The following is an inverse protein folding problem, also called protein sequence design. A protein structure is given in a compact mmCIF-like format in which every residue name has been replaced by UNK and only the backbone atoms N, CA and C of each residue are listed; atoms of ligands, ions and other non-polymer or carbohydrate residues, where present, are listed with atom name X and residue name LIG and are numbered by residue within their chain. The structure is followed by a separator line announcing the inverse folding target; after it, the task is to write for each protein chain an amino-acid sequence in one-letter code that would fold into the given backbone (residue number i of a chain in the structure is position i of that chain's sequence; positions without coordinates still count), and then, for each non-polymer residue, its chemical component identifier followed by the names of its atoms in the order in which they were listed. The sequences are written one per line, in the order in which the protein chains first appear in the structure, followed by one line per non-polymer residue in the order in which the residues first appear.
data_IF_018418528751
#
_entry.id   IF_018418528751
#
_cell.length_a   1.000
_cell.length_b   1.000
_cell.length_c   1.000
_cell.angle_alpha   90.00
_cell.angle_beta   90.00
_cell.angle_gamma   90.00
#
_symmetry.space_group_name_H-M   'P 1'
#
loop_
_entity.id
_entity.type
_entity.pdbx_description
1 polymer ?
#
# COMPACT_ATOMS: atom_id res chain seq x y z
N UNK A 1 20.49 5.50 -12.18
CA UNK A 1 20.15 3.78 -12.01
C UNK A 1 19.92 3.92 -10.60
N UNK A 2 18.47 3.37 -10.31
CA UNK A 2 17.83 3.33 -8.66
C UNK A 2 18.10 1.73 -8.80
N UNK A 3 20.06 1.77 -7.41
CA UNK A 3 19.83 0.72 -7.02
C UNK A 3 18.48 -0.43 -7.02
N UNK A 4 19.03 -1.43 -6.93
CA UNK A 4 17.56 -2.28 -6.07
C UNK A 4 17.41 -2.59 -4.78
N UNK A 5 16.26 -2.49 -3.94
CA UNK A 5 15.99 -2.85 -2.68
C UNK A 5 16.60 -3.97 -2.36
N UNK A 6 17.50 -3.77 -1.38
CA UNK A 6 18.00 -5.09 -0.64
C UNK A 6 17.57 -5.69 0.30
N UNK A 7 17.07 -7.41 0.22
CA UNK A 7 16.33 -7.89 1.65
C UNK A 7 17.23 -8.95 2.02
N UNK A 8 17.09 -8.94 3.05
CA UNK A 8 17.16 -10.29 4.39
C UNK A 8 16.05 -11.04 4.38
N UNK A 9 16.00 -12.26 4.19
CA UNK A 9 15.12 -13.03 4.66
C UNK A 9 15.62 -13.62 5.55
N UNK A 10 14.81 -14.00 6.90
CA UNK A 10 15.30 -14.88 7.84
C UNK A 10 14.53 -15.64 8.57
N UNK A 11 14.83 -17.09 8.27
CA UNK A 11 13.61 -18.43 8.54
C UNK A 11 14.62 -19.53 8.51
N UNK A 12 14.02 -20.38 9.41
CA UNK A 12 14.78 -21.36 10.11
C UNK A 12 14.34 -22.18 8.98
N UNK A 13 13.35 -22.14 8.40
CA UNK A 13 12.87 -23.23 7.24
C UNK A 13 13.61 -23.19 5.90
N UNK A 14 14.70 -23.53 5.54
CA UNK A 14 15.13 -23.16 4.10
C UNK A 14 14.63 -23.03 3.46
N UNK A 15 13.01 -23.93 3.30
CA UNK A 15 11.98 -24.05 1.97
C UNK A 15 11.31 -22.94 1.98
N UNK A 16 10.58 -22.11 3.03
CA UNK A 16 10.32 -20.75 3.22
C UNK A 16 11.22 -19.97 2.83
N UNK A 17 11.88 -19.54 3.46
CA UNK A 17 13.20 -18.72 3.12
C UNK A 17 13.27 -19.15 1.34
N UNK A 18 13.68 -20.14 0.56
CA UNK A 18 13.93 -20.44 -0.45
C UNK A 18 12.50 -19.42 -1.43
N UNK A 19 11.27 -20.34 -0.82
CA UNK A 19 10.04 -19.28 -1.28
C UNK A 19 9.88 -17.64 -1.62
N UNK A 20 10.07 -17.57 -0.21
CA UNK A 20 10.07 -15.78 -0.18
C UNK A 20 11.29 -15.39 -1.41
N UNK A 21 12.72 -15.97 -0.97
CA UNK A 21 13.40 -15.09 -2.29
C UNK A 21 13.29 -14.96 -3.53
N UNK A 22 12.31 -16.24 -3.74
CA UNK A 22 11.86 -15.90 -5.39
C UNK A 22 10.83 -15.09 -5.54
N UNK A 23 9.74 -15.07 -4.75
CA UNK A 23 8.71 -13.77 -4.50
C UNK A 23 9.41 -12.55 -4.57
N UNK A 24 10.63 -12.29 -3.74
CA UNK A 24 11.35 -10.85 -3.43
C UNK A 24 11.58 -10.50 -4.74
N UNK A 25 12.38 -11.53 -5.53
CA UNK A 25 13.39 -11.83 -6.64
C UNK A 25 12.77 -11.56 -7.73
N UNK A 26 11.05 -12.32 -7.83
CA UNK A 26 10.51 -11.79 -9.33
C UNK A 26 10.04 -10.40 -8.85
N UNK A 27 9.58 -9.39 -7.65
CA UNK A 27 9.12 -7.78 -7.55
C UNK A 27 10.38 -7.02 -7.97
N UNK A 28 9.67 -6.62 -9.22
CA UNK A 28 11.01 -5.37 -9.82
C UNK A 28 11.33 -4.09 -8.72
N UNK A 29 12.74 -4.48 -8.60
CA UNK A 29 13.33 -2.74 -7.75
C UNK A 29 13.81 -4.03 -6.56
N UNK A 30 13.62 -4.90 -6.11
CA UNK A 30 14.35 -5.91 -5.13
C UNK A 30 14.91 -6.85 -5.78
N UNK A 31 15.67 -6.92 -4.54
CA UNK A 31 17.34 -8.43 -4.71
C UNK A 31 17.32 -9.10 -3.40
N UNK A 32 17.33 -10.08 -3.30
CA UNK A 32 17.60 -10.85 -1.89
C UNK A 32 19.59 -10.59 -1.97
N UNK A 33 19.62 -10.27 -0.72
CA UNK A 33 21.16 -10.04 -0.44
C UNK A 33 21.89 -11.13 0.46
N UNK A 34 20.89 -11.43 1.48
CA UNK A 34 21.78 -12.90 2.09
C UNK A 34 19.80 -13.36 2.79
N UNK A 35 20.32 -14.62 3.19
CA UNK A 35 19.28 -15.26 3.70
C UNK A 35 20.58 -15.99 5.07
N UNK A 36 19.06 -16.07 6.06
CA UNK A 36 19.49 -16.25 7.42
C UNK A 36 18.50 -17.44 8.54
N UNK A 37 19.57 -18.31 8.87
CA UNK A 37 18.25 -19.25 10.05
C UNK A 37 18.56 -19.09 11.12
N UNK A 38 18.63 -18.20 11.83
CA UNK A 38 18.93 -17.50 12.80
C UNK A 38 19.16 -16.41 13.42
N UNK A 39 18.91 -15.74 14.48
CA UNK A 39 19.29 -14.86 14.76
C UNK A 39 20.78 -14.12 14.60
N UNK A 40 21.69 -14.66 15.11
CA UNK A 40 22.98 -14.60 14.66
C UNK A 40 23.37 -14.60 13.91
N UNK A 41 22.90 -14.96 13.15
CA UNK A 41 23.13 -15.21 11.31
C UNK A 41 23.00 -14.18 10.70
N UNK A 42 21.76 -13.64 11.18
CA UNK A 42 20.94 -12.49 10.65
C UNK A 42 21.45 -11.10 10.97
N UNK A 43 22.09 -10.66 12.30
CA UNK A 43 22.99 -9.83 12.66
C UNK A 43 24.25 -9.63 11.96
N UNK A 44 25.05 -11.09 11.32
CA UNK A 44 26.01 -11.22 10.67
C UNK A 44 25.75 -11.05 9.73
N UNK A 45 25.11 -11.22 8.86
CA UNK A 45 24.19 -10.74 7.09
C UNK A 45 24.01 -9.68 7.25
N UNK A 46 23.39 -8.62 7.84
CA UNK A 46 23.40 -7.46 7.80
C UNK A 46 24.86 -6.62 8.22
N UNK A 47 25.68 -7.08 8.78
CA UNK A 47 26.71 -6.31 9.10
C UNK A 47 27.44 -6.62 7.85
N UNK A 48 27.79 -8.04 7.26
CA UNK A 48 28.33 -8.19 5.93
C UNK A 48 28.11 -7.43 4.32
N UNK A 49 26.58 -7.02 5.01
CA UNK A 49 25.32 -6.37 3.80
C UNK A 49 25.14 -5.12 4.21
N UNK A 50 25.74 -4.01 3.96
CA UNK A 50 25.24 -2.54 4.57
C UNK A 50 24.25 -2.09 3.61
N UNK A 51 24.20 -2.65 2.29
CA UNK A 51 22.64 -2.36 1.54
C UNK A 51 21.81 -3.28 1.47
N UNK A 52 21.18 -3.69 2.88
CA UNK A 52 20.26 -4.35 3.02
C UNK A 52 18.97 -3.04 4.01
N UNK A 53 18.12 -3.08 2.76
CA UNK A 53 16.89 -1.98 3.13
C UNK A 53 15.73 -2.59 4.00
N UNK A 54 16.06 -3.70 3.53
CA UNK A 54 14.62 -4.12 4.13
C UNK A 54 15.09 -5.92 4.97
N UNK A 55 14.42 -6.29 6.15
CA UNK A 55 14.40 -7.74 6.71
C UNK A 55 12.99 -8.09 6.37
N UNK A 56 12.58 -9.49 6.11
CA UNK A 56 11.55 -10.44 6.68
C UNK A 56 12.12 -11.01 7.27
N UNK A 57 11.40 -11.09 8.50
CA UNK A 57 11.30 -11.69 9.68
C UNK A 57 10.74 -13.35 10.30
N UNK A 58 10.70 -14.27 10.27
CA UNK A 58 9.81 -15.17 11.12
C UNK A 58 9.92 -14.54 12.51
N UNK A 59 9.23 -15.00 13.43
CA UNK A 59 8.35 -14.82 14.08
C UNK A 59 9.54 -15.69 15.20
N UNK A 60 9.41 -17.14 15.19
CA UNK A 60 9.90 -17.67 15.71
C UNK A 60 11.00 -18.57 15.01
N UNK A 61 12.62 -18.33 15.74
CA UNK A 61 14.02 -18.54 15.50
C UNK A 61 14.91 -19.18 16.60
N UNK A 62 15.37 -20.42 15.95
CA UNK A 62 16.02 -21.65 17.08
C UNK A 62 16.70 -20.63 18.42
N UNK A 63 17.22 -19.83 18.06
CA UNK A 63 17.94 -18.58 18.98
C UNK A 63 17.21 -17.57 19.71
N UNK A 64 15.64 -17.62 19.44
CA UNK A 64 14.88 -16.24 19.83
C UNK A 64 14.02 -16.14 19.22
N UNK A 65 13.45 -15.18 19.33
CA UNK A 65 11.96 -14.49 18.80
C UNK A 65 12.67 -13.39 17.33
N UNK A 66 12.13 -13.17 16.28
CA UNK A 66 12.47 -12.37 15.15
C UNK A 66 11.85 -11.32 15.69
N UNK A 67 10.52 -10.71 16.54
CA UNK A 67 10.25 -9.40 16.73
C UNK A 67 10.92 -8.67 17.99
N UNK A 68 11.91 -9.50 18.76
CA UNK A 68 13.03 -8.39 19.39
C UNK A 68 14.06 -8.67 18.47
N UNK A 69 14.10 -9.08 17.29
CA UNK A 69 15.33 -8.88 16.68
C UNK A 69 15.42 -7.12 15.50
N UNK A 70 13.81 -7.32 15.57
CA UNK A 70 12.89 -5.45 15.07
C UNK A 70 13.68 -4.59 15.26
N UNK A 71 13.81 -4.19 16.53
CA UNK A 71 14.44 -3.14 17.68
C UNK A 71 16.02 -2.91 17.24
N UNK A 72 16.82 -4.42 17.12
CA UNK A 72 18.32 -4.28 16.86
C UNK A 72 18.64 -3.71 15.75
N UNK A 73 18.37 -4.31 14.05
CA UNK A 73 18.32 -3.94 12.72
C UNK A 73 18.22 -2.55 12.25
N UNK A 74 18.90 -2.29 11.49
CA UNK A 74 19.20 -1.04 11.00
C UNK A 74 18.90 -0.72 9.49
N UNK A 75 17.73 -1.81 9.25
CA UNK A 75 17.16 -1.72 8.30
C UNK A 75 15.47 -1.81 8.80
N UNK A 76 14.39 -1.60 7.94
CA UNK A 76 13.40 -1.96 7.79
C UNK A 76 12.94 -3.14 8.09
N UNK A 77 12.10 -3.22 8.57
CA UNK A 77 11.24 -4.89 9.30
C UNK A 77 10.06 -5.33 8.61
N UNK A 78 9.67 -6.29 7.75
CA UNK A 78 8.42 -6.97 7.89
C UNK A 78 8.18 -8.59 8.91
N UNK A 79 7.52 -8.54 9.40
CA UNK A 79 7.04 -9.95 10.70
C UNK A 79 6.39 -10.67 9.47
N UNK A 80 6.76 -11.96 9.44
CA UNK A 80 6.07 -12.87 8.59
C UNK A 80 6.00 -14.17 9.61
N UNK A 81 4.74 -14.22 10.28
CA UNK A 81 4.93 -15.77 11.17
C UNK A 81 3.43 -16.29 11.30
N UNK A 82 3.47 -17.25 11.86
CA UNK A 82 2.08 -18.04 12.36
C UNK A 82 1.24 -17.63 13.11
N UNK A 83 1.66 -16.32 13.83
CA UNK A 83 1.03 -15.90 15.12
C UNK A 83 -0.17 -15.17 14.47
N UNK A 84 -1.52 -15.79 15.55
CA UNK A 84 -2.78 -15.09 15.58
C UNK A 84 -3.06 -14.27 16.18
N UNK A 85 -2.17 -14.19 17.54
CA UNK A 85 -2.47 -13.56 18.93
C UNK A 85 -2.51 -12.05 18.72
N UNK A 86 -3.39 -11.02 18.42
CA UNK A 86 -3.24 -9.69 18.50
C UNK A 86 -1.79 -8.93 19.49
N UNK A 87 -1.50 -9.80 20.65
CA UNK A 87 -0.66 -9.19 21.15
C UNK A 87 0.80 -9.41 20.93
N UNK A 88 1.34 -10.54 20.05
CA UNK A 88 2.38 -10.49 19.44
C UNK A 88 2.25 -9.75 17.83
N UNK A 89 1.31 -9.84 17.32
CA UNK A 89 1.20 -8.36 16.51
C UNK A 89 1.69 -7.14 17.10
N UNK A 90 0.69 -6.08 17.90
CA UNK A 90 0.71 -5.41 18.74
C UNK A 90 2.70 -5.09 19.16
N UNK A 91 3.24 -6.21 19.77
CA UNK A 91 4.91 -6.36 20.15
C UNK A 91 5.07 -5.53 19.12
N UNK A 92 5.17 -6.50 17.51
CA UNK A 92 6.04 -6.55 16.48
C UNK A 92 6.19 -4.81 15.92
N UNK A 93 4.38 -4.64 16.25
CA UNK A 93 4.87 -2.90 15.79
C UNK A 93 4.92 -1.96 16.54
N UNK A 94 4.63 -2.33 17.75
CA UNK A 94 5.89 -1.03 18.60
C UNK A 94 7.79 -1.44 18.59
N UNK A 95 7.55 -2.76 18.19
CA UNK A 95 9.20 -2.56 18.15
C UNK A 95 10.10 -2.22 17.19
N UNK A 96 9.10 -1.34 15.89
CA UNK A 96 8.98 -0.97 14.55
C UNK A 96 8.81 -1.58 13.32
N UNK A 97 8.74 -2.93 13.53
CA UNK A 97 7.98 -3.32 12.03
C UNK A 97 7.10 -2.79 10.94
N UNK A 98 7.09 -2.47 9.86
CA UNK A 98 6.60 -1.79 9.18
C UNK A 98 5.30 -2.42 8.49
N UNK A 99 5.29 -3.60 8.61
CA UNK A 99 4.42 -5.08 8.55
C UNK A 99 4.11 -6.03 9.39
N UNK A 100 3.42 -6.97 9.21
CA UNK A 100 3.08 -8.37 9.59
C UNK A 100 2.32 -8.70 8.26
N UNK A 101 2.96 -9.82 8.31
CA UNK A 101 1.66 -11.04 7.18
C UNK A 101 1.98 -12.27 7.86
N UNK A 102 0.55 -12.66 7.93
CA UNK A 102 0.35 -14.19 9.07
C UNK A 102 0.05 -14.58 7.91
N UNK A 103 0.88 -15.75 8.26
CA UNK A 103 1.09 -17.58 7.63
C UNK A 103 -0.19 -18.12 7.69
N UNK A 104 -0.89 -19.09 6.29
CA UNK A 104 -0.64 -18.69 5.34
C UNK A 104 -0.93 -17.25 4.45
N UNK A 105 0.02 -17.10 3.91
CA UNK A 105 -0.81 -15.55 2.64
C UNK A 105 -0.40 -16.24 0.95
N UNK A 106 -0.57 -15.69 0.44
CA UNK A 106 -0.39 -15.93 -1.06
C UNK A 106 0.43 -15.06 -1.69
N UNK A 107 1.22 -15.65 -2.56
CA UNK A 107 2.30 -14.49 -3.17
C UNK A 107 2.34 -13.49 -3.72
N UNK A 108 1.23 -13.32 -4.07
CA UNK A 108 0.47 -12.00 -4.00
C UNK A 108 0.41 -10.72 -3.23
N UNK A 109 0.10 -11.52 -2.08
CA UNK A 109 0.13 -10.77 -0.57
C UNK A 109 1.60 -10.06 -0.73
N UNK A 110 2.70 -11.17 -0.51
CA UNK A 110 3.81 -10.31 0.16
C UNK A 110 4.22 -9.37 -0.88
N UNK A 111 4.37 -9.86 -2.44
CA UNK A 111 4.61 -9.10 -3.18
C UNK A 111 4.00 -7.92 -3.30
N UNK A 112 2.85 -7.95 -3.22
CA UNK A 112 2.04 -6.30 -3.00
C UNK A 112 2.49 -5.36 -1.98
N UNK A 113 3.04 -6.17 -0.66
CA UNK A 113 3.64 -5.49 0.44
C UNK A 113 5.06 -4.87 -0.16
N UNK A 114 5.71 -5.54 -0.88
CA UNK A 114 7.05 -5.16 -1.26
C UNK A 114 7.01 -3.88 -1.93
N UNK A 115 5.69 -4.01 -3.21
CA UNK A 115 5.32 -2.77 -4.25
C UNK A 115 5.30 -1.37 -3.24
N UNK A 116 4.05 -1.46 -2.03
CA UNK A 116 3.89 -0.47 -1.30
C UNK A 116 4.85 -0.01 -0.61
N UNK A 117 6.11 -0.86 -0.21
CA UNK A 117 7.14 -0.61 0.74
C UNK A 117 8.06 0.29 -0.52
N UNK A 118 8.60 -0.34 -1.41
CA UNK A 118 9.00 0.40 -2.59
C UNK A 118 8.42 2.03 -2.60
N UNK A 119 7.20 1.96 -3.00
CA UNK A 119 6.53 3.08 -2.98
C UNK A 119 6.79 4.16 -1.71
N UNK A 120 6.42 3.73 -0.84
CA UNK A 120 6.61 4.32 0.78
C UNK A 120 8.38 4.62 0.58
N UNK A 121 9.56 3.88 0.24
CA UNK A 121 10.54 4.76 0.34
C UNK A 121 10.73 5.38 -0.65
N UNK A 122 10.18 5.42 -1.77
CA UNK A 122 10.46 6.68 -2.97
C UNK A 122 10.06 7.58 -2.69
N UNK A 123 8.71 7.86 -2.04
CA UNK A 123 8.32 9.23 -1.55
C UNK A 123 8.87 9.68 -0.86
N UNK A 124 9.35 9.10 0.62
CA UNK A 124 10.53 9.72 1.65
C UNK A 124 11.83 9.81 1.37
N UNK A 125 12.13 9.49 0.46
CA UNK A 125 13.62 9.94 -0.18
C UNK A 125 14.16 11.40 -0.76
N UNK A 126 13.07 12.22 -0.68
CA UNK A 126 12.65 13.48 -1.16
C UNK A 126 13.61 14.50 0.03
N UNK A 127 14.05 15.21 -0.34
CA UNK A 127 14.60 16.47 0.58
C UNK A 127 13.26 16.94 1.14
N UNK A 128 11.98 17.59 0.87
CA UNK A 128 10.83 18.11 1.72
C UNK A 128 9.65 17.18 1.33
N UNK A 129 9.11 17.01 2.48
CA UNK A 129 7.66 16.07 2.44
C UNK A 129 6.51 17.15 3.05
N UNK A 130 5.52 16.91 2.53
CA UNK A 130 4.06 17.36 3.00
C UNK A 130 3.36 16.56 3.30
N UNK A 131 2.61 16.87 3.66
CA UNK A 131 1.06 15.83 5.06
C UNK A 131 0.66 14.99 3.86
N UNK A 132 0.03 15.82 2.46
CA UNK A 132 -0.06 14.59 1.47
C UNK A 132 0.45 13.54 0.99
N UNK A 133 1.99 14.11 1.12
CA UNK A 133 3.29 12.74 0.23
C UNK A 133 3.35 12.30 1.50
N UNK A 134 3.27 12.07 3.02
CA UNK A 134 2.97 11.43 4.11
C UNK A 134 2.15 10.36 3.97
N UNK A 135 0.92 11.29 3.73
CA UNK A 135 -0.27 10.39 3.98
C UNK A 135 -0.38 9.12 2.94
N UNK A 136 0.38 9.25 1.67
CA UNK A 136 0.44 8.59 0.27
C UNK A 136 1.07 7.63 1.07
N UNK A 137 2.52 7.96 1.33
CA UNK A 137 3.30 6.98 1.45
C UNK A 137 3.67 5.80 2.90
N UNK A 138 2.39 6.24 3.94
CA UNK A 138 1.75 5.31 4.74
C UNK A 138 0.77 4.20 4.22
N UNK A 139 -0.20 4.98 3.00
CA UNK A 139 -1.35 4.44 2.92
C UNK A 139 -0.37 3.39 1.49
N UNK A 140 0.48 3.59 1.20
CA UNK A 140 1.40 2.74 0.09
C UNK A 140 1.36 1.31 0.92
N UNK A 141 1.96 1.74 2.08
CA UNK A 141 2.93 0.73 3.41
C UNK A 141 1.57 -0.27 3.67
N UNK A 142 0.35 0.40 4.32
CA UNK A 142 -0.21 -0.11 4.95
C UNK A 142 -1.03 -1.41 3.76
N UNK A 143 -1.61 -0.48 2.53
CA UNK A 143 -2.46 -1.44 1.57
C UNK A 143 -2.05 -2.05 0.58
N UNK A 144 -0.04 -1.71 0.46
CA UNK A 144 0.24 -2.16 -1.14
C UNK A 144 -0.08 -1.28 -2.04
N UNK A 145 0.54 -1.36 -3.47
CA UNK A 145 -0.04 -0.94 -4.73
C UNK A 145 -1.13 -0.85 -5.22
N UNK A 146 -2.18 -1.49 -4.79
CA UNK A 146 -3.60 -1.98 -4.83
C UNK A 146 -4.04 -0.48 -4.24
N UNK A 147 -3.77 0.12 -3.34
CA UNK A 147 -4.58 1.85 -2.85
C UNK A 147 -3.75 2.51 -4.15
N UNK A 148 -2.60 2.58 -4.47
CA UNK A 148 -2.16 3.37 -5.89
C UNK A 148 -2.26 2.96 -7.09
N UNK A 149 -2.91 1.71 -7.38
CA UNK A 149 -3.72 1.23 -8.45
C UNK A 149 -4.62 1.63 -8.19
N UNK A 150 -5.82 1.88 -6.92
CA UNK A 150 -6.92 2.59 -6.90
C UNK A 150 -7.12 3.87 -6.91
N UNK A 151 -5.93 4.32 -6.20
CA UNK A 151 -6.27 5.89 -6.54
C UNK A 151 -5.41 6.36 -7.80
N UNK A 152 -4.92 5.57 -8.87
CA UNK A 152 -4.60 5.66 -10.18
C UNK A 152 -5.84 5.46 -10.88
N UNK A 153 -6.47 3.95 -10.37
CA UNK A 153 -8.02 3.81 -10.91
C UNK A 153 -9.13 4.82 -10.57
N UNK A 154 -9.23 5.38 -9.14
CA UNK A 154 -9.98 6.33 -8.62
C UNK A 154 -9.57 7.56 -9.58
N UNK A 155 -8.74 8.37 -10.03
CA UNK A 155 -7.85 9.06 -11.09
C UNK A 155 -8.27 8.87 -11.93
N UNK A 156 -8.00 7.84 -12.68
CA UNK A 156 -8.27 7.42 -14.20
C UNK A 156 -10.24 7.70 -13.88
N UNK A 157 -10.95 7.04 -13.68
CA UNK A 157 -12.15 7.53 -13.11
C UNK A 157 -12.69 8.62 -13.20
N UNK A 158 -12.30 9.35 -12.36
CA UNK A 158 -12.65 10.56 -12.11
C UNK A 158 -12.32 11.37 -13.55
N UNK A 159 -11.00 11.18 -13.77
CA UNK A 159 -11.01 11.70 -15.54
C UNK A 159 -11.78 11.42 -16.57
N UNK A 160 -12.58 10.19 -16.38
CA UNK A 160 -13.44 9.76 -17.18
C UNK A 160 -14.54 10.05 -16.78
N UNK A 161 -15.35 10.34 -15.43
CA UNK A 161 -16.49 11.47 -15.28
C UNK A 161 -15.91 12.92 -15.47
N UNK A 162 -15.09 13.49 -15.33
CA UNK A 162 -14.47 14.53 -15.74
C UNK A 162 -14.89 14.90 -17.19
N UNK A 163 -14.72 13.88 -17.98
CA UNK A 163 -15.16 14.28 -19.58
C UNK A 163 -15.96 13.77 -19.79
N UNK A 164 -16.81 13.27 -19.05
CA UNK A 164 -18.59 13.56 -19.10
C UNK A 164 -19.41 14.84 -19.23
N UNK A 165 -18.42 15.79 -18.37
CA UNK A 165 -19.00 17.65 -18.30
C UNK A 165 -18.25 18.70 -19.46
N UNK A 166 -19.08 19.03 -19.76
CA UNK A 166 -18.94 20.20 -20.76
C UNK A 166 -19.40 21.88 -20.02
N UNK A 167 -18.81 22.49 -20.83
CA UNK A 167 -19.37 23.85 -20.25
C UNK A 167 -20.81 23.84 -20.63
N UNK A 168 -21.65 23.69 -19.47
CA UNK A 168 -23.28 23.51 -19.71
C UNK A 168 -23.78 22.04 -19.43
N UNK A 169 -23.24 21.42 -19.42
CA UNK A 169 -23.77 19.93 -19.10
C UNK A 169 -24.09 19.86 -17.85
N UNK A 170 -24.91 19.51 -17.35
CA UNK A 170 -25.77 19.14 -15.97
C UNK A 170 -25.63 17.38 -15.67
N UNK A 171 -25.49 16.55 -14.84
CA UNK A 171 -25.30 15.26 -14.91
C UNK A 171 -25.84 14.59 -13.56
N UNK A 172 -26.38 13.80 -13.55
CA UNK A 172 -27.14 13.14 -12.23
C UNK A 172 -26.04 11.80 -11.86
N UNK A 173 -26.16 11.40 -10.60
CA UNK A 173 -24.91 10.29 -10.66
C UNK A 173 -25.37 9.11 -11.33
N UNK A 174 -26.96 8.95 -11.81
CA UNK A 174 -27.35 7.68 -12.27
C UNK A 174 -27.08 7.89 -13.69
N UNK A 175 -26.81 8.71 -14.32
CA UNK A 175 -26.17 9.28 -15.95
C UNK A 175 -24.71 8.61 -16.15
N UNK A 176 -24.13 9.31 -15.22
CA UNK A 176 -22.56 9.21 -15.01
C UNK A 176 -22.10 7.59 -14.79
N UNK A 177 -23.44 6.35 -13.66
CA UNK A 177 -23.17 5.50 -13.53
C UNK A 177 -22.86 4.57 -14.71
N UNK A 178 -24.02 4.66 -15.66
CA UNK A 178 -24.13 4.05 -16.74
C UNK A 178 -23.26 4.40 -18.09
N UNK A 179 -23.18 6.06 -17.64
CA UNK A 179 -21.57 6.33 -19.31
C UNK A 179 -20.65 5.93 -19.05
N UNK A 180 -20.02 5.71 -17.45
CA UNK A 180 -19.13 4.82 -17.42
C UNK A 180 -18.92 3.22 -17.10
N UNK A 181 -20.27 2.98 -17.14
CA UNK A 181 -20.81 1.50 -16.80
C UNK A 181 -19.78 1.60 -15.40
N UNK A 182 -19.93 1.55 -14.14
CA UNK A 182 -19.85 1.99 -12.47
C UNK A 182 -21.22 1.84 -11.45
N UNK A 183 -21.29 0.91 -10.91
CA UNK A 183 -22.06 0.91 -9.98
C UNK A 183 -22.69 2.26 -9.23
N UNK A 184 -24.04 2.98 -9.00
CA UNK A 184 -24.64 3.92 -8.62
C UNK A 184 -24.06 4.41 -7.64
N UNK A 185 -23.78 3.56 -6.25
CA UNK A 185 -23.01 3.95 -5.06
C UNK A 185 -21.98 4.45 -5.45
N UNK A 186 -20.97 4.14 -6.60
CA UNK A 186 -19.75 3.98 -6.82
C UNK A 186 -19.20 5.31 -7.37
N UNK A 187 -20.43 5.92 -8.39
CA UNK A 187 -20.43 7.57 -8.93
C UNK A 187 -20.48 7.94 -8.24
N UNK A 188 -21.37 7.76 -7.03
CA UNK A 188 -21.89 8.67 -6.16
C UNK A 188 -20.92 8.92 -5.45
N UNK A 189 -19.68 8.24 -5.06
CA UNK A 189 -18.67 8.55 -4.09
C UNK A 189 -17.78 9.20 -4.61
N UNK A 190 -17.14 9.17 -6.54
CA UNK A 190 -16.32 9.69 -6.91
C UNK A 190 -16.69 11.01 -7.35
N UNK A 191 -18.17 11.52 -7.82
CA UNK A 191 -18.52 12.54 -7.79
C UNK A 191 -19.06 13.54 -6.43
N UNK A 192 -18.90 12.84 -5.36
CA UNK A 192 -18.32 13.53 -3.83
C UNK A 192 -17.06 13.93 -3.86
N UNK A 193 -16.34 13.00 -4.38
CA UNK A 193 -14.36 13.26 -3.66
C UNK A 193 -14.72 14.64 -4.86
N UNK A 194 -14.51 13.99 -6.10
CA UNK A 194 -14.94 15.87 -7.05
C UNK A 194 -15.54 17.05 -6.66
N UNK A 195 -16.47 16.86 -6.20
CA UNK A 195 -16.99 18.30 -5.33
C UNK A 195 -16.22 18.92 -4.19
N UNK A 196 -15.72 17.53 -3.42
CA UNK A 196 -14.86 18.25 -2.66
C UNK A 196 -13.18 18.56 -3.07
N UNK A 197 -12.91 18.31 -4.21
CA UNK A 197 -11.63 18.84 -4.79
C UNK A 197 -11.98 19.83 -5.53
N UNK A 198 -13.39 20.70 -5.80
CA UNK A 198 -13.57 21.56 -6.33
C UNK A 198 -13.73 21.48 -7.79
N UNK A 199 -13.31 20.05 -7.92
CA UNK A 199 -13.76 20.28 -9.95
C UNK A 199 -14.88 19.97 -10.12
N UNK A 200 -16.12 19.88 -9.54
CA UNK A 200 -17.52 19.97 -9.82
C UNK A 200 -18.43 20.80 -8.70
N UNK A 201 -19.29 21.10 -8.89
CA UNK A 201 -20.39 21.66 -8.08
C UNK A 201 -21.45 20.89 -7.96
N UNK A 202 -21.94 20.57 -6.79
CA UNK A 202 -23.33 20.15 -6.36
C UNK A 202 -24.35 20.97 -6.16
N UNK A 203 -25.50 20.79 -7.15
CA UNK A 203 -26.74 21.15 -6.86
C UNK A 203 -28.42 20.29 -6.41
N UNK A 204 -29.01 20.61 -5.27
CA UNK A 204 -30.27 19.51 -5.58
C UNK A 204 -31.33 20.45 -6.48
N UNK A 205 -31.65 19.52 -7.34
CA UNK A 205 -33.19 19.33 -7.96
C UNK A 205 -34.51 18.74 -6.84
N UNK A 206 -34.72 19.53 -7.16
CA UNK A 206 -36.44 19.37 -6.30
C UNK A 206 -37.71 19.19 -7.62
N UNK A 207 -37.81 17.57 -8.20
CA UNK A 207 -38.61 18.03 -9.08
C UNK A 207 -40.51 17.85 -7.79
N UNK A 208 -41.77 17.89 -8.57
CA UNK A 208 -42.99 17.83 -7.99
C UNK A 208 -43.00 16.65 -7.31
N UNK A 209 -42.74 15.58 -7.18
CA UNK A 209 -42.51 14.61 -6.04
C UNK A 209 -41.62 13.57 -5.96
N UNK A 210 -40.86 13.43 -5.01
CA UNK A 210 -40.11 12.68 -4.25
C UNK A 210 -38.93 13.07 -3.73
N UNK A 211 -37.68 11.82 -3.53
CA UNK A 211 -36.07 13.05 -2.95
C UNK A 211 -36.06 13.97 -3.68
N UNK A 212 -35.15 15.00 -3.29
CA UNK A 212 -34.32 16.17 -4.07
C UNK A 212 -33.51 14.93 -4.81
N UNK A 213 -32.61 15.48 -5.64
CA UNK A 213 -32.21 14.60 -6.93
C UNK A 213 -30.39 15.45 -6.98
N UNK A 214 -29.49 14.62 -7.14
CA UNK A 214 -28.36 15.58 -6.99
C UNK A 214 -27.83 15.29 -8.37
N UNK A 215 -28.02 17.01 -8.80
CA UNK A 215 -27.17 17.20 -10.12
C UNK A 215 -25.62 17.70 -10.06
N UNK A 216 -25.09 17.62 -11.04
CA UNK A 216 -23.17 17.77 -10.91
C UNK A 216 -23.40 18.50 -12.23
N UNK A 217 -22.29 19.90 -12.12
CA UNK A 217 -21.96 20.69 -13.14
C UNK A 217 -20.21 20.78 -13.10
N UNK A 218 -19.52 21.26 -13.97
CA UNK A 218 -18.84 22.01 -13.79
C UNK A 218 -18.51 23.24 -13.18
N UNK A 219 -17.63 24.17 -12.36
CA UNK A 219 -17.91 25.27 -11.59
C UNK A 219 -17.68 26.15 -13.11
N UNK A 220 -18.58 27.49 -12.78
CA UNK A 220 -18.31 28.42 -13.38
C UNK A 220 -17.12 29.46 -13.14
N UNK A 221 -16.50 29.62 -14.48
CA UNK A 221 -15.35 30.72 -13.62
C UNK A 221 -15.52 31.94 -13.39
#
# INVERSE_FOLDING_TARGET
MTDDLGVLIVDDDFRVAALHSMIVDAVRGFTVRARAGSIGAARQAVAEHPDIDLALLDVYLPDGSGIDLVAELDCDCFIVGAETDASAVRTAMRAGALAYLIKPFDDADLARRLAGYAQYRRVLAGANVDQHAVDSALSALRFGTRAADRAESGSSTEQRILALFDAGTSLFADDVSREIGIAAPTARRHLANLVAAGRLTMSLQYGTTGRPRQEYRLPEA
#
